data_IF_256377585226
#
_entry.id   IF_256377585226
#
_cell.length_a   1.000
_cell.length_b   1.000
_cell.length_c   1.000
_cell.angle_alpha   90.00
_cell.angle_beta   90.00
_cell.angle_gamma   90.00
#
_symmetry.space_group_name_H-M   'P 1'
#
loop_
_entity.id
_entity.type
_entity.pdbx_description
1 polymer ?
#
# COMPACT_ATOMS: atom_id res chain seq x y z
N UNK A 1 -10.13 30.06 -56.61
CA UNK A 1 -8.37 29.69 -55.79
C UNK A 1 -8.76 30.27 -54.36
N UNK A 2 -9.96 30.73 -53.70
CA UNK A 2 -10.21 31.19 -52.28
C UNK A 2 -10.92 29.76 -51.89
N UNK A 3 -12.13 29.29 -52.74
CA UNK A 3 -12.51 28.32 -51.95
C UNK A 3 -11.80 27.09 -51.61
N UNK A 4 -10.34 26.68 -52.18
CA UNK A 4 -9.69 25.84 -52.51
C UNK A 4 -8.91 25.61 -51.23
N UNK A 5 -8.60 27.34 -50.96
CA UNK A 5 -7.68 27.74 -49.60
C UNK A 5 -8.98 27.46 -48.31
N UNK A 6 -10.30 27.18 -48.41
CA UNK A 6 -10.87 27.15 -47.27
C UNK A 6 -11.13 25.60 -46.95
N UNK A 7 -10.96 25.03 -47.95
CA UNK A 7 -11.64 23.38 -47.66
C UNK A 7 -10.13 22.57 -47.07
N UNK A 8 -9.19 23.16 -47.17
CA UNK A 8 -7.96 22.69 -47.26
C UNK A 8 -7.72 22.03 -45.81
N UNK A 9 -7.09 21.11 -45.25
CA UNK A 9 -6.85 20.29 -43.86
C UNK A 9 -5.86 20.78 -43.40
N UNK A 10 -5.64 21.10 -42.41
CA UNK A 10 -4.78 22.29 -41.18
C UNK A 10 -3.89 21.18 -41.08
N UNK A 11 -2.59 21.51 -41.51
CA UNK A 11 -1.11 20.59 -40.94
C UNK A 11 -1.21 21.20 -39.75
N UNK A 12 -0.95 19.87 -38.80
CA UNK A 12 -1.11 20.07 -37.37
C UNK A 12 0.42 19.92 -36.81
N UNK A 13 1.61 18.97 -37.57
CA UNK A 13 2.79 18.21 -37.51
C UNK A 13 3.94 19.10 -36.51
N UNK A 14 3.63 19.86 -36.93
CA UNK A 14 4.75 21.25 -35.92
C UNK A 14 4.12 20.71 -34.66
N UNK A 15 3.00 21.58 -34.45
CA UNK A 15 2.42 21.84 -33.43
C UNK A 15 2.27 20.60 -32.53
N UNK A 16 2.50 18.92 -32.73
CA UNK A 16 2.17 18.04 -32.60
C UNK A 16 3.27 17.79 -32.30
N UNK A 17 4.13 17.62 -32.88
CA UNK A 17 5.59 17.42 -32.64
C UNK A 17 6.38 18.14 -31.78
N UNK A 18 6.34 19.79 -31.35
CA UNK A 18 5.72 20.53 -30.17
C UNK A 18 5.60 20.28 -28.94
N UNK A 19 4.48 19.75 -28.82
CA UNK A 19 4.03 18.78 -27.52
C UNK A 19 5.15 17.76 -27.12
N UNK A 20 4.81 16.61 -27.93
CA UNK A 20 5.29 15.14 -27.72
C UNK A 20 6.44 15.29 -27.29
N UNK A 21 7.49 16.36 -28.06
CA UNK A 21 9.03 16.69 -27.39
C UNK A 21 9.39 17.20 -26.80
N UNK A 22 7.76 18.48 -25.33
CA UNK A 22 8.24 19.34 -24.56
C UNK A 22 8.65 18.20 -23.43
N UNK A 23 9.57 18.47 -23.27
CA UNK A 23 10.21 18.25 -21.58
C UNK A 23 9.41 17.62 -20.56
N UNK A 24 9.17 16.43 -20.24
CA UNK A 24 8.09 16.27 -19.43
C UNK A 24 8.75 16.96 -17.97
N UNK A 25 7.86 17.59 -17.04
CA UNK A 25 8.45 18.51 -16.46
C UNK A 25 8.09 17.36 -15.16
N UNK A 26 9.13 17.18 -14.69
CA UNK A 26 9.29 16.49 -13.41
C UNK A 26 9.36 16.98 -12.11
N UNK A 27 8.42 17.22 -11.19
CA UNK A 27 8.55 17.86 -9.93
C UNK A 27 9.88 17.96 -9.50
N UNK A 28 9.76 18.70 -8.59
CA UNK A 28 11.12 18.72 -7.61
C UNK A 28 11.42 17.35 -6.92
N UNK A 29 12.48 16.86 -6.41
CA UNK A 29 11.99 15.38 -5.45
C UNK A 29 11.75 15.68 -4.55
N UNK A 30 11.92 17.32 -3.60
CA UNK A 30 11.07 17.79 -2.14
C UNK A 30 9.54 17.60 -2.14
N UNK A 31 9.17 17.97 -3.36
CA UNK A 31 7.97 18.38 -3.74
C UNK A 31 7.23 17.21 -3.97
N UNK A 32 7.58 15.83 -4.52
CA UNK A 32 7.40 14.92 -4.81
C UNK A 32 7.14 13.84 -3.49
N UNK A 33 8.39 13.93 -2.78
CA UNK A 33 8.31 13.57 -1.15
C UNK A 33 7.49 13.98 -0.16
N UNK A 34 7.21 15.48 -0.62
CA UNK A 34 5.83 15.86 0.49
C UNK A 34 4.58 15.52 0.12
N UNK A 35 4.35 15.10 -1.34
CA UNK A 35 2.77 14.57 -1.55
C UNK A 35 2.98 13.22 -1.40
N UNK A 36 4.56 12.02 -1.69
CA UNK A 36 4.26 11.00 -0.90
C UNK A 36 3.91 11.04 0.96
N UNK A 37 4.15 11.89 1.51
CA UNK A 37 4.51 12.15 2.81
C UNK A 37 3.04 12.05 2.98
N UNK A 38 2.06 13.07 2.59
CA UNK A 38 0.69 13.40 3.00
C UNK A 38 -0.34 12.26 2.19
N UNK A 39 -0.03 11.80 1.22
CA UNK A 39 -0.50 10.78 0.74
C UNK A 39 -0.33 9.25 1.70
N UNK A 40 0.81 9.37 2.34
CA UNK A 40 0.55 8.07 2.52
C UNK A 40 -0.12 8.07 4.38
N UNK A 41 -0.62 6.88 4.78
CA UNK A 41 -1.63 6.02 6.07
C UNK A 41 -3.21 6.38 5.48
N UNK A 42 -3.44 7.22 4.04
CA UNK A 42 -4.53 7.20 4.20
C UNK A 42 -5.35 5.91 3.03
N UNK A 43 -4.45 5.23 2.76
CA UNK A 43 -4.64 3.33 2.57
C UNK A 43 -4.06 2.35 3.37
N UNK A 44 -4.93 1.61 3.52
CA UNK A 44 -4.60 0.54 4.70
C UNK A 44 -3.33 -0.36 4.87
N UNK A 45 -2.94 -0.60 3.64
CA UNK A 45 -1.55 -1.04 3.06
C UNK A 45 -0.37 -0.16 3.20
N UNK A 46 -0.75 1.40 3.65
CA UNK A 46 0.49 2.36 3.82
C UNK A 46 0.35 3.03 5.26
N UNK A 47 -0.88 1.85 6.15
CA UNK A 47 -0.94 2.13 7.56
C UNK A 47 0.46 1.51 8.49
N UNK A 48 1.45 1.64 9.19
CA UNK A 48 2.08 1.15 9.54
C UNK A 48 1.24 -0.10 10.17
N UNK A 49 1.64 -1.05 10.53
CA UNK A 49 0.86 -2.68 11.49
C UNK A 49 0.82 -1.68 12.90
N UNK A 50 -0.43 -1.32 13.43
CA UNK A 50 -0.57 -1.11 14.74
C UNK A 50 0.09 -2.05 16.00
N UNK A 51 0.96 -1.58 16.67
CA UNK A 51 1.62 -2.15 17.45
C UNK A 51 0.61 -2.67 18.67
N UNK A 52 -0.13 -3.38 18.55
CA UNK A 52 -1.19 -4.07 19.29
C UNK A 52 -0.29 -5.52 20.45
N UNK A 53 0.27 -4.40 21.49
CA UNK A 53 1.22 -5.23 22.43
C UNK A 53 0.09 -6.92 22.40
N UNK A 54 0.89 -8.00 21.96
CA UNK A 54 0.78 -9.19 21.92
C UNK A 54 0.18 -9.64 23.07
N UNK A 55 -1.48 -10.06 23.38
CA UNK A 55 -2.03 -10.34 24.28
C UNK A 55 -1.19 -11.55 25.00
N UNK A 56 -1.47 -11.62 26.60
CA UNK A 56 -0.21 -12.60 27.11
C UNK A 56 -0.94 -13.74 26.67
N UNK A 57 -0.72 -15.14 26.74
CA UNK A 57 -1.29 -16.51 26.55
C UNK A 57 -2.32 -16.34 27.20
N UNK A 58 -3.49 -16.34 26.83
CA UNK A 58 -4.47 -16.74 27.87
C UNK A 58 -4.38 -18.30 28.52
N UNK A 59 -3.46 -17.91 30.23
CA UNK A 59 -3.62 -18.90 30.48
C UNK A 59 -4.28 -19.94 30.74
N UNK A 60 -3.71 -21.71 30.24
CA UNK A 60 -4.96 -22.70 30.47
C UNK A 60 -5.33 -22.61 31.43
N UNK A 61 -6.68 -23.76 31.37
CA UNK A 61 -7.27 -23.62 32.59
C UNK A 61 -6.39 -25.27 33.19
N UNK A 62 -6.04 -25.83 32.62
CA UNK A 62 -5.38 -26.80 32.76
C UNK A 62 -4.04 -26.43 33.52
N UNK A 63 -3.38 -26.75 34.28
CA UNK A 63 -2.30 -26.48 35.33
C UNK A 63 -1.60 -27.73 35.29
N UNK A 64 0.01 -27.87 35.72
CA UNK A 64 0.64 -29.17 35.62
C UNK A 64 0.22 -29.50 36.97
N UNK A 65 -0.23 -29.00 37.60
CA UNK A 65 -1.03 -29.92 38.97
C UNK A 65 -1.88 -30.72 38.59
N UNK A 66 -2.64 -30.47 37.50
CA UNK A 66 -4.09 -31.07 36.82
C UNK A 66 -3.60 -31.95 36.31
N UNK A 67 -2.53 -31.84 35.56
CA UNK A 67 -2.13 -32.98 34.53
C UNK A 67 -1.55 -34.14 35.51
N UNK A 68 -0.65 -34.01 36.97
CA UNK A 68 -0.53 -35.06 37.79
C UNK A 68 -1.32 -35.42 38.42
N UNK A 69 -2.34 -34.91 38.77
CA UNK A 69 -3.62 -35.25 39.34
C UNK A 69 -4.40 -36.32 37.84
N UNK A 70 -4.68 -36.12 36.99
CA UNK A 70 -4.99 -36.70 35.75
C UNK A 70 -4.72 -38.22 35.76
N UNK A 71 -2.89 -37.94 35.96
CA UNK A 71 -2.10 -39.39 35.84
C UNK A 71 -2.07 -40.37 36.36
N UNK A 72 -2.36 -39.92 38.10
CA UNK A 72 -2.22 -40.50 38.79
C UNK A 72 -4.11 -41.55 38.96
N UNK A 73 -5.19 -41.03 38.90
CA UNK A 73 -6.49 -41.26 38.61
C UNK A 73 -6.46 -42.45 37.43
N UNK A 74 -5.52 -42.15 35.92
CA UNK A 74 -5.77 -42.61 35.08
C UNK A 74 -4.86 -44.31 34.74
N UNK A 75 -3.49 -43.44 35.29
CA UNK A 75 -2.51 -44.36 34.53
C UNK A 75 -1.75 -45.12 35.76
N UNK A 76 -2.65 -45.14 37.48
CA UNK A 76 -2.30 -45.04 38.30
C UNK A 76 -1.36 -46.33 38.39
N UNK A 77 0.01 -46.31 38.41
CA UNK A 77 1.14 -47.09 38.61
C UNK A 77 1.64 -47.56 39.86
N UNK A 78 1.79 -48.87 40.10
CA UNK A 78 1.81 -49.31 41.72
C UNK A 78 2.91 -48.62 42.47
#
# INVERSE_FOLDING_TARGET
>A
LEEYHKKKAVNHLRANLQYMLRGRFVASKAITEQVLSQNRGRKSKDQPPKKVAKKKPEGTVFTEEDFRKFEREYFGRP
#
